data_IF_434696720240
#
_entry.id   IF_434696720240
#
_cell.length_a   1.000
_cell.length_b   1.000
_cell.length_c   1.000
_cell.angle_alpha   90.00
_cell.angle_beta   90.00
_cell.angle_gamma   90.00
#
_symmetry.space_group_name_H-M   'P 1'
#
loop_
_entity.id
_entity.type
_entity.pdbx_description
1 polymer ?
#
# COMPACT_ATOMS: atom_id res chain seq x y z
N UNK A 1 -12.04 35.29 18.44
CA UNK A 1 -11.21 36.92 19.07
C UNK A 1 -10.33 37.23 18.56
N UNK A 2 -11.54 38.56 18.09
CA UNK A 2 -10.86 39.12 16.76
C UNK A 2 -10.72 40.61 17.44
N UNK A 3 -9.63 41.75 17.78
CA UNK A 3 -9.76 42.71 18.05
C UNK A 3 -9.66 43.24 16.67
N UNK A 4 -10.59 44.71 16.40
CA UNK A 4 -11.19 45.23 15.04
C UNK A 4 -9.73 46.05 14.45
N UNK A 5 -10.17 46.23 13.76
CA UNK A 5 -8.80 47.57 12.93
C UNK A 5 -9.85 48.19 11.67
N UNK A 6 -9.51 49.04 11.76
CA UNK A 6 -9.91 50.30 10.66
C UNK A 6 -8.89 50.79 9.89
N UNK A 7 -8.67 51.29 9.10
CA UNK A 7 -8.01 52.14 7.99
C UNK A 7 -8.23 53.86 8.51
N UNK A 8 -7.16 54.74 8.90
CA UNK A 8 -7.47 55.86 9.07
C UNK A 8 -7.81 56.33 9.75
N UNK A 9 -8.08 55.33 11.29
CA UNK A 9 -8.99 55.88 12.09
C UNK A 9 -8.35 56.78 13.11
N UNK A 10 -9.18 57.98 13.04
CA UNK A 10 -7.90 59.11 13.85
C UNK A 10 -9.11 60.54 14.01
N UNK A 11 -9.59 61.03 15.62
CA UNK A 11 -9.91 62.18 15.44
C UNK A 11 -9.57 62.87 16.98
N UNK A 12 -10.18 63.62 17.49
CA UNK A 12 -10.25 64.22 18.71
C UNK A 12 -11.31 64.00 19.15
N UNK A 13 -11.17 64.12 20.71
CA UNK A 13 -12.17 64.17 21.71
C UNK A 13 -12.91 65.23 21.60
N UNK A 14 -14.40 64.95 22.11
CA UNK A 14 -15.35 66.23 21.35
C UNK A 14 -15.56 66.28 23.01
N UNK A 15 -15.19 65.49 24.03
CA UNK A 15 -15.42 66.17 25.90
C UNK A 15 -13.99 65.80 26.42
N UNK A 16 -13.91 66.55 27.60
CA UNK A 16 -12.72 65.92 28.24
C UNK A 16 -13.23 64.67 29.06
N UNK A 17 -12.34 63.60 29.57
CA UNK A 17 -12.58 62.88 30.48
C UNK A 17 -11.94 62.32 31.65
N UNK A 18 -12.33 62.13 32.76
CA UNK A 18 -11.27 61.74 34.03
C UNK A 18 -10.97 60.34 33.61
N UNK A 19 -9.69 60.21 34.78
CA UNK A 19 -9.16 58.91 34.23
C UNK A 19 -9.74 57.56 35.12
N UNK A 20 -10.55 57.65 35.35
CA UNK A 20 -12.16 56.63 36.11
C UNK A 20 -13.29 56.64 34.71
N UNK A 21 -13.61 57.53 34.07
CA UNK A 21 -14.70 57.23 33.16
C UNK A 21 -14.57 56.34 32.17
N UNK A 22 -15.64 55.26 31.90
CA UNK A 22 -15.46 54.24 31.16
C UNK A 22 -16.50 54.59 29.89
N UNK A 23 -16.61 55.45 29.37
CA UNK A 23 -17.21 56.33 27.90
C UNK A 23 -16.22 57.57 27.52
N UNK A 24 -16.75 57.63 26.49
CA UNK A 24 -15.79 59.26 25.60
C UNK A 24 -16.49 59.17 23.99
N UNK A 25 -16.31 60.64 24.24
CA UNK A 25 -16.81 60.81 22.70
C UNK A 25 -15.91 61.46 22.11
N UNK A 26 -16.16 61.10 20.58
CA UNK A 26 -15.09 61.94 19.54
C UNK A 26 -16.48 62.87 18.68
N UNK A 27 -15.32 63.74 18.15
CA UNK A 27 -15.63 64.55 17.04
C UNK A 27 -17.31 64.13 15.84
N UNK A 28 -18.19 64.68 15.97
CA UNK A 28 -19.58 64.52 15.80
C UNK A 28 -19.27 64.41 14.45
N UNK A 29 -19.69 63.23 13.76
CA UNK A 29 -20.01 62.55 12.55
C UNK A 29 -18.30 61.27 12.36
N UNK A 30 -17.44 61.08 13.31
CA UNK A 30 -16.05 61.06 13.02
C UNK A 30 -16.43 59.08 13.81
N UNK A 31 -17.24 59.06 14.63
CA UNK A 31 -17.34 58.08 15.54
C UNK A 31 -17.25 56.32 14.14
N UNK A 32 -17.64 56.44 12.57
CA UNK A 32 -17.77 55.82 11.98
C UNK A 32 -16.13 55.49 11.27
N UNK A 33 -15.39 56.33 11.84
CA UNK A 33 -14.23 56.22 11.52
C UNK A 33 -13.40 54.99 12.04
N UNK A 34 -14.28 54.54 13.30
CA UNK A 34 -13.65 53.44 13.73
C UNK A 34 -14.96 51.88 13.70
N UNK A 35 -14.18 50.55 14.37
CA UNK A 35 -14.84 49.53 13.84
C UNK A 35 -16.61 49.56 14.75
N UNK A 36 -17.15 48.81 14.45
CA UNK A 36 -18.23 48.81 14.79
C UNK A 36 -18.02 47.64 16.37
N UNK A 37 -18.45 47.49 17.46
CA UNK A 37 -17.85 46.92 19.06
C UNK A 37 -19.62 46.99 19.55
N UNK A 38 -19.92 45.93 19.24
CA UNK A 38 -21.92 45.86 19.78
C UNK A 38 -22.05 44.80 20.45
N UNK A 39 -21.22 43.47 20.41
CA UNK A 39 -21.72 42.43 20.74
C UNK A 39 -21.84 42.33 22.13
N UNK A 40 -20.98 42.66 23.57
CA UNK A 40 -21.52 42.38 24.92
C UNK A 40 -21.23 43.23 25.61
N UNK A 41 -21.97 42.83 26.84
CA UNK A 41 -21.99 43.88 28.26
C UNK A 41 -20.50 43.32 29.25
N UNK A 42 -19.95 41.47 28.72
CA UNK A 42 -19.19 40.93 29.54
C UNK A 42 -18.12 41.87 29.56
N UNK A 43 -16.95 41.35 30.97
CA UNK A 43 -15.52 41.78 30.82
C UNK A 43 -14.85 41.32 29.37
N UNK A 44 -13.50 42.39 29.66
CA UNK A 44 -12.61 42.64 28.44
C UNK A 44 -11.97 40.77 28.60
N UNK A 45 -11.73 40.40 26.84
CA UNK A 45 -11.10 39.02 26.56
C UNK A 45 -11.84 38.00 26.99
N UNK A 46 -13.60 38.16 27.11
CA UNK A 46 -14.23 37.52 26.88
C UNK A 46 -15.12 36.93 26.02
N UNK A 47 -15.53 38.06 25.02
CA UNK A 47 -16.33 37.89 24.00
C UNK A 47 -15.86 38.32 22.50
N UNK A 48 -16.17 38.19 21.27
CA UNK A 48 -16.20 38.49 20.12
C UNK A 48 -16.46 40.22 19.64
N UNK A 49 -15.90 41.19 19.89
CA UNK A 49 -15.28 42.09 19.23
C UNK A 49 -15.13 43.19 19.43
N UNK A 50 -13.87 44.03 20.01
CA UNK A 50 -13.78 44.80 20.38
C UNK A 50 -12.07 45.71 19.35
N UNK A 51 -12.30 46.87 20.12
CA UNK A 51 -10.53 47.37 19.52
C UNK A 51 -9.91 48.39 20.45
N UNK A 52 -8.81 48.62 20.53
CA UNK A 52 -8.29 49.46 20.75
C UNK A 52 -8.02 50.85 20.60
N UNK A 53 -8.01 51.79 21.41
CA UNK A 53 -7.85 53.74 20.74
C UNK A 53 -6.51 53.96 21.67
N UNK A 54 -6.23 54.60 20.85
CA UNK A 54 -4.65 55.53 22.01
C UNK A 54 -5.14 56.75 21.57
N UNK A 55 -4.84 57.55 22.84
CA UNK A 55 -5.07 58.27 22.96
C UNK A 55 -3.99 59.20 23.11
N UNK A 56 -3.78 60.58 22.71
CA UNK A 56 -2.69 61.32 23.21
C UNK A 56 -2.85 63.02 23.45
N UNK A 57 -1.95 63.56 23.98
CA UNK A 57 -1.54 65.05 23.84
C UNK A 57 -0.47 65.26 23.30
N UNK A 58 -0.70 67.06 23.03
CA UNK A 58 0.51 67.64 22.48
C UNK A 58 2.02 67.38 22.97
N UNK A 59 1.78 67.00 24.19
CA UNK A 59 2.74 66.49 25.15
C UNK A 59 3.65 65.35 25.19
N UNK A 60 2.56 64.27 24.07
CA UNK A 60 2.87 63.23 23.15
C UNK A 60 2.77 62.13 24.45
N UNK A 61 2.02 62.22 25.81
CA UNK A 61 1.43 61.16 26.93
C UNK A 61 0.51 60.28 25.89
N UNK A 62 0.40 59.18 26.52
CA UNK A 62 -0.05 57.70 25.50
C UNK A 62 -1.44 57.37 26.83
N UNK A 63 -2.39 57.40 26.63
CA UNK A 63 -3.32 56.19 26.61
C UNK A 63 -4.07 55.36 26.01
N UNK A 64 -3.67 53.30 26.40
CA UNK A 64 -4.09 52.77 25.31
C UNK A 64 -5.55 52.12 25.92
N UNK A 65 -6.68 52.44 25.50
CA UNK A 65 -8.26 52.14 25.74
C UNK A 65 -8.57 50.86 25.39
N UNK A 66 -9.63 50.18 25.58
CA UNK A 66 -9.99 48.87 24.76
C UNK A 66 -11.75 49.55 24.84
N UNK A 67 -12.02 49.73 23.83
CA UNK A 67 -13.19 49.91 23.45
C UNK A 67 -14.18 48.84 23.22
N UNK A 68 -15.40 48.38 23.76
CA UNK A 68 -15.93 47.15 23.68
C UNK A 68 -17.46 47.76 23.50
N UNK A 69 -17.72 48.85 23.48
CA UNK A 69 -19.16 48.88 22.81
C UNK A 69 -19.24 50.37 21.90
N UNK A 70 -19.52 50.28 20.25
CA UNK A 70 -19.51 51.46 19.77
C UNK A 70 -20.26 51.05 18.83
N UNK A 71 -22.03 51.29 18.63
CA UNK A 71 -22.72 51.45 18.01
C UNK A 71 -22.60 51.97 16.44
N UNK A 72 -22.92 51.65 14.80
CA UNK A 72 -22.79 51.92 14.30
C UNK A 72 -23.57 53.46 14.16
N UNK A 73 -22.98 54.59 13.55
CA UNK A 73 -23.53 55.84 13.27
C UNK A 73 -23.26 56.38 14.84
N UNK A 74 -22.87 56.15 15.87
CA UNK A 74 -22.41 56.04 17.15
C UNK A 74 -20.94 57.14 17.18
N UNK A 75 -20.82 58.65 17.73
CA UNK A 75 -19.78 58.72 18.16
C UNK A 75 -19.50 58.84 19.41
N UNK A 76 -20.06 58.45 20.34
CA UNK A 76 -19.85 57.74 21.17
C UNK A 76 -19.21 56.40 21.73
N UNK A 77 -17.81 56.19 22.30
CA UNK A 77 -17.88 54.88 22.88
C UNK A 77 -18.05 54.68 24.59
N UNK A 78 -18.27 53.42 24.69
CA UNK A 78 -18.81 53.05 25.84
C UNK A 78 -18.32 51.94 25.80
N UNK A 79 -17.99 51.39 27.64
CA UNK A 79 -17.86 50.46 27.77
C UNK A 79 -16.09 50.12 27.53
N UNK A 80 -15.36 51.63 28.13
CA UNK A 80 -13.97 51.49 27.63
C UNK A 80 -13.57 51.10 29.01
N UNK A 81 -12.20 50.27 28.19
CA UNK A 81 -11.88 49.71 29.61
C UNK A 81 -10.59 50.89 29.66
N UNK A 82 -9.89 51.20 30.59
CA UNK A 82 -8.85 52.06 30.77
C UNK A 82 -7.23 51.18 30.87
N UNK A 83 -6.12 52.05 30.68
CA UNK A 83 -4.82 51.39 31.50
C UNK A 83 -4.24 50.43 30.77
N UNK A 84 -4.81 49.67 29.56
CA UNK A 84 -4.27 48.92 29.02
C UNK A 84 -2.81 49.00 28.22
N UNK A 85 -2.18 47.64 27.61
CA UNK A 85 -0.86 47.51 27.53
C UNK A 85 0.05 47.88 28.33
N UNK A 86 -0.12 48.13 30.03
CA UNK A 86 0.68 48.96 31.00
C UNK A 86 0.77 50.35 30.83
N UNK A 87 -0.22 50.89 30.01
CA UNK A 87 -0.64 52.45 29.97
C UNK A 87 -0.77 52.96 31.41
N UNK A 88 -1.20 54.52 31.60
CA UNK A 88 -1.73 55.01 33.02
C UNK A 88 -3.11 55.52 32.47
N UNK A 89 -4.12 54.96 33.35
CA UNK A 89 -5.26 55.91 32.88
C UNK A 89 -5.23 57.45 33.40
N UNK A 90 -5.51 58.11 32.65
CA UNK A 90 -5.33 59.67 32.65
C UNK A 90 -6.85 60.16 32.19
N UNK A 91 -6.64 61.71 33.25
CA UNK A 91 -7.24 62.46 32.50
C UNK A 91 -7.40 63.26 31.20
N UNK A 92 -8.01 63.31 30.39
CA UNK A 92 -8.03 63.57 28.77
C UNK A 92 -8.37 65.39 28.47
N UNK A 93 -8.37 66.34 27.94
CA UNK A 93 -8.99 67.26 28.11
C UNK A 93 -9.94 67.06 26.26
N UNK A 94 -10.81 68.09 26.10
CA UNK A 94 -11.06 68.12 24.45
C UNK A 94 -9.82 68.65 23.89
N UNK A 95 -10.11 67.85 22.51
CA UNK A 95 -9.17 67.89 21.49
C UNK A 95 -8.00 67.34 21.45
N UNK A 96 -7.77 66.23 22.41
CA UNK A 96 -6.99 65.19 22.73
C UNK A 96 -7.13 64.21 21.84
N UNK A 97 -6.18 63.86 21.17
CA UNK A 97 -6.15 62.97 19.51
C UNK A 97 -6.64 61.52 20.13
N UNK A 98 -7.69 61.02 18.83
CA UNK A 98 -7.66 59.91 19.66
C UNK A 98 -7.97 59.02 17.91
N UNK A 99 -7.04 57.56 17.96
CA UNK A 99 -6.82 56.84 17.24
C UNK A 99 -6.06 55.56 16.99
N UNK A 100 -6.37 54.55 16.35
CA UNK A 100 -6.36 53.31 16.31
C UNK A 100 -4.90 53.38 15.72
N UNK A 101 -4.05 52.31 16.62
CA UNK A 101 -3.11 51.93 16.50
C UNK A 101 -2.40 50.07 16.73
N UNK A 102 -1.54 49.95 16.77
CA UNK A 102 -1.03 48.52 17.03
C UNK A 102 -0.19 48.61 18.26
N UNK A 103 -0.02 47.57 19.02
CA UNK A 103 0.88 48.21 20.62
C UNK A 103 1.87 46.95 19.97
N UNK A 104 2.66 46.83 20.79
CA UNK A 104 3.77 46.04 21.27
C UNK A 104 2.94 44.66 21.65
N UNK A 105 2.36 44.87 22.48
CA UNK A 105 1.47 43.32 22.88
C UNK A 105 0.72 43.10 21.84
N UNK A 106 0.06 43.63 20.76
CA UNK A 106 -0.69 43.04 19.63
C UNK A 106 0.41 42.29 18.92
N UNK A 107 1.34 42.97 18.89
CA UNK A 107 2.71 42.54 17.77
C UNK A 107 3.02 40.80 18.22
N UNK A 108 3.40 41.19 19.89
CA UNK A 108 3.67 39.75 20.44
C UNK A 108 2.18 38.83 20.63
N UNK A 109 1.23 39.04 20.53
CA UNK A 109 0.17 38.40 20.79
C UNK A 109 0.14 37.14 19.16
N UNK A 110 0.43 38.25 17.94
CA UNK A 110 0.14 38.01 16.79
C UNK A 110 0.96 36.87 16.32
N UNK A 111 2.44 37.20 16.70
CA UNK A 111 3.28 36.19 16.47
C UNK A 111 2.70 34.97 17.50
N UNK A 112 3.01 34.91 18.34
CA UNK A 112 3.08 33.96 19.34
C UNK A 112 1.54 33.08 18.48
N UNK A 113 0.81 33.40 18.34
CA UNK A 113 -0.53 33.14 17.58
C UNK A 113 -0.15 31.98 16.48
N UNK A 114 0.77 32.97 15.64
CA UNK A 114 1.47 32.48 14.17
C UNK A 114 2.52 31.44 14.69
N UNK A 115 3.45 31.33 15.67
CA UNK A 115 4.29 30.05 15.94
C UNK A 115 3.45 29.21 16.35
N UNK A 116 2.51 29.28 17.23
CA UNK A 116 1.68 27.93 17.62
C UNK A 116 0.99 27.01 16.25
N UNK A 117 0.98 27.89 15.63
CA UNK A 117 -0.06 27.55 14.00
C UNK A 117 0.95 27.06 13.31
N UNK A 118 2.11 27.73 13.32
CA UNK A 118 3.62 26.54 12.58
C UNK A 118 3.70 25.52 12.95
N UNK A 119 3.68 25.57 14.37
CA UNK A 119 4.39 24.72 15.68
C UNK A 119 3.16 23.17 14.97
N UNK A 120 1.82 23.62 15.29
CA UNK A 120 0.67 22.68 15.13
C UNK A 120 0.79 22.21 13.26
N UNK A 121 1.13 23.01 12.20
CA UNK A 121 1.78 22.38 11.07
C UNK A 121 2.74 21.31 11.10
N UNK A 122 3.49 21.70 11.72
CA UNK A 122 4.85 20.92 11.81
C UNK A 122 4.71 19.64 12.45
N UNK A 123 3.55 19.34 13.71
CA UNK A 123 3.63 18.10 14.02
C UNK A 123 2.83 17.11 13.42
N UNK A 124 1.50 17.82 12.77
CA UNK A 124 0.86 17.44 11.69
C UNK A 124 1.64 16.25 10.17
N UNK A 125 2.58 17.32 9.86
CA UNK A 125 3.54 16.91 9.09
C UNK A 125 3.99 15.84 9.28
N UNK A 126 4.73 15.96 10.11
CA UNK A 126 5.74 14.45 11.20
C UNK A 126 4.90 13.49 11.93
N UNK A 127 3.81 14.00 11.72
CA UNK A 127 2.86 12.10 12.12
C UNK A 127 2.49 11.53 11.03
N UNK A 128 1.93 12.80 9.65
CA UNK A 128 1.52 12.02 8.14
C UNK A 128 3.33 11.27 7.87
N UNK A 129 4.31 11.81 7.73
CA UNK A 129 5.54 10.79 7.47
C UNK A 129 5.67 9.57 8.57
N UNK A 130 5.67 9.94 9.93
CA UNK A 130 6.16 8.51 10.78
C UNK A 130 4.96 7.53 10.19
N UNK A 131 3.61 8.17 10.29
CA UNK A 131 2.43 7.03 9.56
C UNK A 131 2.49 6.15 8.41
N UNK A 132 3.48 7.27 7.57
CA UNK A 132 3.24 6.84 5.78
C UNK A 132 4.77 5.91 6.00
N UNK A 133 5.71 5.85 6.99
CA UNK A 133 6.56 4.78 7.07
C UNK A 133 6.04 3.71 8.09
N UNK A 134 5.50 3.99 8.64
CA UNK A 134 4.98 3.00 9.43
C UNK A 134 4.27 1.55 7.80
N UNK A 135 3.20 2.22 8.05
CA UNK A 135 2.15 1.86 6.77
C UNK A 135 3.06 1.14 5.14
N UNK A 136 4.21 1.93 4.81
CA UNK A 136 4.87 1.26 3.94
C UNK A 136 6.08 0.18 3.93
N UNK A 137 6.31 -0.28 5.45
CA UNK A 137 6.94 -1.25 5.92
C UNK A 137 8.02 -0.56 6.13
N UNK A 138 9.08 0.80 6.38
CA UNK A 138 9.74 1.40 6.48
C UNK A 138 10.98 0.71 7.69
N UNK A 139 10.52 -0.41 8.41
CA UNK A 139 11.71 -1.53 9.00
C UNK A 139 12.29 -2.10 8.34
N UNK A 140 11.12 -2.53 6.85
CA UNK A 140 11.94 -3.65 6.35
C UNK A 140 12.95 -2.54 5.17
N UNK A 141 14.10 -3.36 5.20
CA UNK A 141 14.78 -2.67 4.40
C UNK A 141 14.90 -2.82 2.68
N UNK A 142 14.92 -2.03 2.06
CA UNK A 142 14.75 -2.51 0.34
C UNK A 142 15.42 -3.31 -0.14
N UNK A 143 14.68 -3.84 -1.21
CA UNK A 143 15.48 -5.56 -1.42
C UNK A 143 15.14 -6.77 -0.68
N UNK A 144 14.54 -6.35 0.39
CA UNK A 144 13.85 -7.46 1.06
C UNK A 144 12.62 -8.35 0.06
N UNK A 145 13.22 -9.80 -0.10
CA UNK A 145 12.01 -10.27 -0.57
C UNK A 145 11.23 -11.11 0.10
N UNK A 146 9.64 -11.00 -0.49
CA UNK A 146 8.52 -12.00 0.81
C UNK A 146 7.73 -12.63 -0.81
N UNK A 147 6.50 -13.57 -0.13
CA UNK A 147 5.84 -14.05 -0.24
C UNK A 147 4.32 -13.97 0.47
N UNK A 148 3.72 -13.01 -0.58
CA UNK A 148 2.12 -12.72 -0.23
C UNK A 148 1.09 -13.14 -0.30
N UNK A 149 0.02 -13.15 0.44
CA UNK A 149 -1.04 -14.22 0.14
C UNK A 149 -2.22 -13.83 -0.94
N UNK A 150 -2.07 -12.67 -0.71
CA UNK A 150 -2.76 -12.56 -2.33
C UNK A 150 -2.89 -11.39 -3.39
N UNK A 151 -3.31 -11.55 -4.67
CA UNK A 151 -2.67 -10.73 -6.04
C UNK A 151 -2.07 -9.37 -5.60
N UNK A 152 -2.57 -8.51 -5.07
CA UNK A 152 -2.14 -6.92 -4.81
C UNK A 152 -0.94 -7.09 -3.65
N UNK A 153 0.10 -6.43 -3.76
CA UNK A 153 1.17 -6.18 -3.38
C UNK A 153 0.66 -5.27 -2.29
N UNK A 154 1.36 -5.48 -0.40
CA UNK A 154 1.00 -3.77 -0.10
C UNK A 154 1.67 -2.91 -0.43
N UNK A 155 1.02 -1.65 0.16
CA UNK A 155 1.72 -0.19 -0.30
C UNK A 155 3.69 0.06 -0.10
N UNK A 156 4.37 0.44 -0.64
CA UNK A 156 5.64 0.09 -0.97
C UNK A 156 6.58 -0.80 -0.77
N UNK A 157 5.49 -2.12 -1.79
CA UNK A 157 5.95 -3.28 -2.28
C UNK A 157 6.02 -3.69 -3.94
N UNK A 158 6.97 -4.18 -4.86
CA UNK A 158 6.85 -4.22 -5.80
C UNK A 158 6.56 -5.72 -6.05
N UNK A 159 5.57 -6.12 -7.33
CA UNK A 159 5.88 -7.44 -7.80
C UNK A 159 7.04 -7.99 -8.26
N UNK A 160 7.88 -8.96 -8.42
CA UNK A 160 8.96 -9.39 -8.87
C UNK A 160 8.31 -10.16 -10.48
N UNK A 161 7.74 -8.97 -11.31
CA UNK A 161 7.35 -9.29 -12.41
C UNK A 161 8.18 -9.52 -13.42
N UNK A 162 9.28 -8.67 -13.04
CA UNK A 162 9.98 -8.23 -14.85
C UNK A 162 9.61 -6.68 -14.57
N UNK A 163 8.68 -6.39 -14.29
CA UNK A 163 8.56 -4.79 -14.58
C UNK A 163 9.46 -3.90 -14.77
N UNK A 164 9.59 -2.81 -15.01
CA UNK A 164 10.82 -1.53 -14.70
C UNK A 164 10.22 -0.42 -13.66
N UNK A 165 10.78 0.01 -12.78
CA UNK A 165 10.59 1.18 -11.96
C UNK A 165 11.86 2.24 -11.81
N UNK A 166 11.12 2.67 -11.63
CA UNK A 166 11.89 4.37 -11.04
C UNK A 166 13.55 4.49 -10.60
N UNK A 167 14.37 4.69 -11.21
CA UNK A 167 15.53 4.79 -10.31
C UNK A 167 15.51 6.15 -9.23
N UNK A 168 15.03 7.83 -9.97
CA UNK A 168 15.00 7.92 -8.63
C UNK A 168 13.77 7.91 -7.50
N UNK A 169 12.43 7.56 -7.97
CA UNK A 169 11.79 6.88 -6.07
C UNK A 169 11.97 5.64 -5.92
N UNK A 170 13.40 4.99 -6.18
CA UNK A 170 13.66 3.56 -5.30
C UNK A 170 15.33 3.47 -5.41
N UNK A 171 15.84 4.20 -5.07
CA UNK A 171 17.11 4.82 -5.49
C UNK A 171 18.11 3.61 -4.63
N UNK A 172 17.81 3.40 -2.80
CA UNK A 172 18.28 2.30 -2.66
C UNK A 172 18.16 1.04 -3.08
N UNK A 173 16.88 0.64 -3.58
CA UNK A 173 16.59 -0.74 -4.57
C UNK A 173 17.39 -0.67 -5.72
N UNK A 174 17.45 0.10 -6.44
CA UNK A 174 18.83 0.35 -7.63
C UNK A 174 19.76 -0.04 -7.06
N UNK A 175 20.54 0.50 -6.13
CA UNK A 175 21.90 0.52 -5.83
C UNK A 175 22.17 -0.69 -5.38
N UNK A 176 21.09 -1.89 -4.42
CA UNK A 176 21.04 -3.57 -4.45
C UNK A 176 20.90 -4.07 -6.12
N UNK A 177 20.04 -3.99 -7.09
CA UNK A 177 20.07 -4.73 -7.75
C UNK A 177 20.34 -3.96 -9.09
N UNK A 178 20.50 -2.90 -9.24
CA UNK A 178 21.20 -2.59 -10.58
C UNK A 178 20.40 -2.60 -11.74
N UNK A 179 21.38 -2.81 -12.65
CA UNK A 179 20.78 -3.65 -13.67
C UNK A 179 20.50 -5.00 -14.22
N UNK A 180 20.54 -5.89 -13.51
CA UNK A 180 21.16 -7.36 -13.53
C UNK A 180 19.78 -7.90 -14.00
N UNK A 181 18.38 -7.66 -13.97
CA UNK A 181 17.22 -7.79 -14.59
C UNK A 181 16.97 -7.42 -15.57
N UNK A 182 17.57 -6.30 -16.05
CA UNK A 182 17.56 -5.47 -17.14
C UNK A 182 17.45 -3.91 -17.21
N UNK A 183 18.35 -3.15 -17.89
CA UNK A 183 18.91 -2.01 -17.91
C UNK A 183 17.49 -0.89 -17.53
N UNK A 184 15.96 -1.29 -17.97
CA UNK A 184 15.12 -0.17 -18.33
C UNK A 184 14.88 0.49 -19.43
N UNK A 185 14.82 1.59 -19.57
CA UNK A 185 15.04 2.41 -20.53
C UNK A 185 16.42 3.04 -20.83
N UNK A 186 17.49 2.58 -20.13
CA UNK A 186 18.57 3.33 -19.98
C UNK A 186 19.29 4.45 -19.41
N UNK A 187 18.01 4.84 -18.92
CA UNK A 187 18.24 6.10 -18.39
C UNK A 187 17.67 6.67 -16.90
N UNK A 188 16.69 6.43 -16.36
CA UNK A 188 15.44 6.65 -15.61
C UNK A 188 15.24 5.68 -14.72
N UNK A 189 14.88 4.46 -15.51
CA UNK A 189 14.20 3.53 -15.45
C UNK A 189 15.27 1.98 -14.89
N UNK A 190 15.01 1.01 -13.95
CA UNK A 190 15.55 -0.69 -14.32
C UNK A 190 14.71 -1.40 -13.86
N UNK A 191 15.23 -2.85 -14.22
CA UNK A 191 14.28 -4.18 -14.25
C UNK A 191 14.28 -4.68 -12.86
N UNK A 192 13.35 -4.88 -12.56
CA UNK A 192 13.25 -6.02 -11.26
C UNK A 192 13.00 -7.50 -11.68
N UNK A 193 13.55 -8.22 -10.75
CA UNK A 193 13.83 -9.68 -11.25
C UNK A 193 11.96 -10.35 -11.51
N UNK A 194 12.48 -11.17 -12.39
CA UNK A 194 10.73 -12.25 -13.03
C UNK A 194 10.87 -13.13 -12.52
N UNK A 195 10.29 -13.79 -11.09
CA UNK A 195 9.98 -15.39 -11.06
C UNK A 195 8.39 -15.93 -10.87
N UNK A 196 7.23 -14.33 -11.30
CA UNK A 196 6.18 -14.78 -11.58
C UNK A 196 5.73 -15.41 -12.41
N UNK A 197 6.58 -14.52 -14.25
CA UNK A 197 6.10 -14.83 -15.73
C UNK A 197 6.72 -16.52 -15.62
N UNK A 198 7.85 -17.12 -14.95
CA UNK A 198 8.31 -18.57 -14.69
C UNK A 198 8.22 -18.85 -13.85
N UNK A 199 7.13 -18.92 -12.92
CA UNK A 199 6.72 -19.88 -11.81
C UNK A 199 7.72 -20.13 -11.00
N UNK A 200 8.91 -19.38 -10.83
CA UNK A 200 10.03 -20.31 -10.27
C UNK A 200 10.09 -20.50 -8.88
N UNK A 201 10.79 -20.99 -8.60
CA UNK A 201 11.39 -21.47 -7.25
C UNK A 201 12.37 -20.68 -6.61
N UNK A 202 12.36 -20.83 -5.67
CA UNK A 202 14.34 -19.86 -4.64
C UNK A 202 14.96 -20.73 -4.34
N UNK A 203 16.20 -20.99 -4.57
CA UNK A 203 16.85 -21.81 -3.90
C UNK A 203 18.21 -21.06 -3.44
N UNK A 204 18.83 -21.27 -2.30
CA UNK A 204 19.96 -20.54 -1.71
C UNK A 204 21.01 -20.50 -3.26
N UNK A 205 22.19 -19.42 -3.18
CA UNK A 205 23.31 -19.22 -3.97
C UNK A 205 23.93 -19.09 -2.98
N UNK A 206 25.36 -20.52 -3.58
CA UNK A 206 26.64 -20.42 -2.82
C UNK A 206 27.63 -21.54 -3.41
N UNK A 207 28.33 -22.20 -3.42
CA UNK A 207 29.54 -23.30 -4.29
C UNK A 207 29.41 -22.15 -5.63
N UNK A 208 28.93 -23.17 -7.02
CA UNK A 208 28.97 -22.89 -8.26
C UNK A 208 27.87 -22.04 -8.67
N UNK A 209 27.47 -21.71 -7.36
CA UNK A 209 25.44 -21.11 -7.76
C UNK A 209 25.62 -19.68 -7.42
N UNK A 210 25.64 -18.30 -8.24
CA UNK A 210 25.98 -16.97 -8.36
C UNK A 210 24.40 -16.69 -7.45
N UNK A 211 24.45 -15.61 -7.22
CA UNK A 211 22.63 -14.77 -6.63
C UNK A 211 22.63 -14.66 -8.49
N UNK A 212 21.67 -14.42 -8.33
CA UNK A 212 20.41 -14.58 -9.65
C UNK A 212 20.56 -15.74 -11.13
N UNK A 213 21.28 -16.62 -10.54
CA UNK A 213 21.67 -17.63 -11.75
C UNK A 213 20.48 -18.62 -11.61
N UNK A 214 19.91 -18.79 -12.32
CA UNK A 214 18.56 -19.44 -13.26
C UNK A 214 18.90 -20.66 -13.66
N UNK A 215 18.47 -21.97 -13.31
CA UNK A 215 18.57 -23.03 -13.79
C UNK A 215 17.49 -24.06 -14.12
N UNK A 216 17.41 -24.57 -15.25
CA UNK A 216 16.62 -25.56 -15.94
C UNK A 216 16.29 -26.49 -15.05
N UNK A 217 14.86 -27.35 -14.69
CA UNK A 217 14.81 -28.44 -14.23
C UNK A 217 14.87 -29.53 -14.54
N UNK A 218 16.17 -30.07 -13.37
CA UNK A 218 16.69 -31.74 -13.54
C UNK A 218 16.25 -32.35 -12.77
N UNK A 219 16.07 -33.75 -13.44
CA UNK A 219 15.71 -34.69 -12.72
C UNK A 219 17.08 -35.49 -11.95
N UNK A 220 17.06 -36.02 -10.81
CA UNK A 220 18.47 -36.67 -10.63
C UNK A 220 18.70 -37.52 -11.38
N UNK A 221 19.99 -37.91 -11.71
CA UNK A 221 20.35 -39.87 -12.49
C UNK A 221 19.60 -40.73 -11.72
N UNK A 222 19.01 -41.46 -11.80
CA UNK A 222 18.34 -42.71 -11.83
C UNK A 222 18.36 -43.68 -12.59
N UNK A 223 17.67 -44.66 -12.13
CA UNK A 223 17.71 -46.41 -12.91
C UNK A 223 16.43 -47.10 -12.69
N UNK A 224 15.82 -47.55 -13.73
CA UNK A 224 15.07 -48.37 -14.00
C UNK A 224 14.84 -49.87 -13.96
N UNK A 225 14.32 -50.87 -13.32
CA UNK A 225 14.56 -52.43 -13.40
C UNK A 225 13.13 -52.30 -13.88
N UNK A 226 13.85 -53.36 -15.41
CA UNK A 226 12.82 -53.62 -16.10
C UNK A 226 13.03 -55.14 -16.24
N UNK A 227 11.92 -55.72 -15.71
CA UNK A 227 11.61 -57.46 -16.27
C UNK A 227 11.09 -57.67 -17.55
N UNK A 228 11.01 -58.71 -18.51
CA UNK A 228 10.22 -59.30 -19.34
C UNK A 228 10.33 -61.06 -18.50
N UNK A 229 9.25 -61.77 -18.46
CA UNK A 229 8.80 -63.01 -18.36
C UNK A 229 9.78 -64.05 -18.89
N UNK A 230 10.05 -65.25 -18.59
CA UNK A 230 11.03 -65.77 -19.14
C UNK A 230 10.62 -66.25 -20.85
N UNK A 231 11.30 -65.80 -21.95
CA UNK A 231 11.31 -66.43 -22.79
C UNK A 231 11.47 -68.00 -22.75
N UNK A 232 10.44 -68.97 -23.39
CA UNK A 232 10.70 -70.41 -23.56
C UNK A 232 9.67 -70.33 -24.44
N UNK A 233 10.32 -71.83 -25.33
CA UNK A 233 9.50 -72.49 -26.11
C UNK A 233 8.11 -72.91 -24.76
N UNK A 234 6.98 -72.43 -25.29
CA UNK A 234 5.85 -73.46 -25.09
C UNK A 234 5.25 -74.32 -26.31
N UNK A 235 4.33 -74.67 -25.42
CA UNK A 235 2.87 -75.83 -26.45
C UNK A 235 1.58 -75.30 -25.49
N UNK A 236 0.76 -75.54 -26.62
CA UNK A 236 -0.49 -75.91 -25.98
C UNK A 236 -1.11 -76.92 -26.36
N UNK A 237 -2.10 -77.39 -24.99
CA UNK A 237 -2.75 -78.55 -25.51
C UNK A 237 -4.65 -78.75 -25.69
N UNK A 238 -4.65 -78.62 -26.81
CA UNK A 238 -6.27 -79.03 -27.31
C UNK A 238 -6.71 -80.15 -26.78
N UNK A 239 -7.78 -80.80 -26.42
CA UNK A 239 -8.40 -81.78 -25.98
C UNK A 239 -9.61 -81.65 -26.92
N UNK A 240 -9.93 -82.97 -28.16
CA UNK A 240 -10.73 -82.83 -29.14
C UNK A 240 -11.51 -84.41 -28.45
N UNK A 241 -12.89 -84.11 -28.88
CA UNK A 241 -14.23 -85.31 -28.51
C UNK A 241 -14.15 -85.79 -29.95
N UNK A 242 -13.44 -86.31 -30.86
CA UNK A 242 -14.10 -86.98 -32.55
C UNK A 242 -14.98 -87.74 -32.34
N UNK A 243 -15.80 -87.90 -33.08
CA UNK A 243 -16.80 -88.83 -33.36
C UNK A 243 -16.56 -89.64 -34.61
N UNK A 244 -15.60 -90.85 -34.51
CA UNK A 244 -15.42 -91.77 -35.72
C UNK A 244 -16.92 -92.18 -36.32
N UNK A 245 -17.27 -91.94 -37.49
CA UNK A 245 -18.19 -91.85 -38.04
C UNK A 245 -18.15 -93.62 -38.68
N UNK A 246 -18.88 -94.26 -38.09
CA UNK A 246 -19.23 -96.00 -38.37
C UNK A 246 -19.64 -96.39 -40.09
N UNK A 247 -18.90 -96.67 -40.69
CA UNK A 247 -19.03 -97.30 -41.79
C UNK A 247 -18.91 -98.90 -41.73
N UNK A 248 -20.04 -99.14 -42.52
CA UNK A 248 -19.72 -100.67 -42.89
C UNK A 248 -18.92 -100.92 -44.30
N UNK A 249 -18.24 -102.06 -43.81
CA UNK A 249 -17.00 -101.96 -44.89
C UNK A 249 -17.21 -103.57 -45.73
N UNK A 250 -17.89 -103.88 -46.50
CA UNK A 250 -17.78 -105.59 -47.03
C UNK A 250 -16.48 -105.46 -47.79
N UNK A 251 -15.99 -106.75 -47.55
CA UNK A 251 -14.81 -107.33 -47.72
C UNK A 251 -15.02 -108.28 -48.84
N UNK A 252 -14.95 -108.29 -49.92
CA UNK A 252 -15.22 -108.58 -51.30
C UNK A 252 -14.26 -110.10 -51.29
N UNK A 253 -14.85 -111.32 -50.28
CA UNK A 253 -14.40 -112.33 -50.06
C UNK A 253 -14.77 -113.24 -48.86
N UNK A 254 -15.46 -113.86 -48.60
CA UNK A 254 -15.99 -114.58 -47.58
C UNK A 254 -16.60 -114.29 -46.33
N UNK A 255 -18.34 -113.98 -46.74
CA UNK A 255 -18.98 -113.43 -45.44
C UNK A 255 -18.82 -113.95 -44.06
N UNK A 256 -18.10 -112.63 -43.43
CA UNK A 256 -18.36 -112.42 -42.09
C UNK A 256 -18.50 -110.87 -42.08
N UNK A 257 -19.44 -110.57 -41.36
CA UNK A 257 -19.97 -109.56 -41.10
C UNK A 257 -19.33 -108.87 -39.76
N UNK A 258 -19.12 -107.60 -39.65
CA UNK A 258 -18.17 -107.04 -38.41
C UNK A 258 -19.25 -106.01 -38.40
N UNK A 259 -19.70 -106.05 -36.82
CA UNK A 259 -20.20 -104.84 -36.47
C UNK A 259 -18.96 -103.67 -35.67
N UNK A 260 -18.71 -102.90 -36.37
CA UNK A 260 -17.72 -101.28 -35.80
C UNK A 260 -18.98 -100.80 -35.06
N UNK A 261 -18.82 -100.72 -33.73
CA UNK A 261 -19.36 -99.79 -32.29
C UNK A 261 -18.70 -98.66 -32.83
N UNK A 262 -18.91 -97.70 -32.74
CA UNK A 262 -18.56 -96.21 -32.52
C UNK A 262 -18.45 -95.48 -31.05
N UNK A 263 -16.49 -95.72 -30.97
CA UNK A 263 -16.42 -95.43 -29.19
C UNK A 263 -16.40 -94.07 -29.83
N UNK A 264 -16.71 -93.79 -28.25
CA UNK A 264 -16.67 -91.93 -28.31
C UNK A 264 -14.58 -91.49 -27.82
N UNK A 265 -14.02 -91.71 -28.29
CA UNK A 265 -12.45 -91.44 -27.97
C UNK A 265 -12.40 -89.92 -27.26
N UNK A 266 -11.72 -89.40 -26.35
CA UNK A 266 -10.95 -88.24 -26.23
C UNK A 266 -9.68 -88.24 -26.51
N UNK A 267 -9.00 -87.38 -27.89
CA UNK A 267 -7.68 -87.38 -27.85
C UNK A 267 -7.13 -85.97 -27.37
N UNK A 268 -6.04 -85.91 -26.92
CA UNK A 268 -4.95 -84.27 -26.41
C UNK A 268 -3.90 -84.48 -27.50
N UNK A 269 -3.89 -83.64 -28.22
CA UNK A 269 -3.09 -83.19 -29.27
C UNK A 269 -2.22 -81.79 -28.54
N UNK A 270 -0.91 -81.67 -28.42
CA UNK A 270 -0.09 -80.54 -28.36
C UNK A 270 0.35 -80.00 -29.48
N UNK A 271 0.40 -78.76 -29.76
CA UNK A 271 0.81 -77.46 -30.89
C UNK A 271 2.03 -77.95 -31.29
N UNK A 272 2.82 -77.18 -32.08
CA UNK A 272 4.41 -77.09 -32.00
C UNK A 272 4.71 -75.96 -31.34
N UNK A 273 5.93 -76.46 -30.36
CA UNK A 273 6.49 -75.05 -29.91
C UNK A 273 7.07 -74.03 -29.99
N UNK A 274 6.42 -73.14 -29.90
CA UNK A 274 6.08 -71.76 -30.04
C UNK A 274 8.05 -71.06 -30.14
N UNK A 275 8.95 -71.10 -31.16
CA UNK A 275 10.22 -70.86 -31.21
C UNK A 275 10.44 -69.95 -30.22
N UNK A 276 11.82 -68.92 -30.09
CA UNK A 276 12.67 -68.17 -29.20
C UNK A 276 11.53 -66.99 -30.33
N UNK A 277 10.80 -65.70 -29.52
CA UNK A 277 10.68 -64.90 -29.84
C UNK A 277 10.83 -63.15 -28.73
N UNK A 278 10.58 -62.44 -29.04
CA UNK A 278 10.83 -61.36 -28.28
C UNK A 278 9.98 -60.64 -27.56
N UNK A 279 10.04 -59.88 -26.47
CA UNK A 279 8.94 -59.04 -25.72
C UNK A 279 9.73 -57.30 -25.80
N UNK A 280 8.43 -56.62 -26.18
CA UNK A 280 8.81 -55.25 -26.41
C UNK A 280 8.49 -54.71 -24.79
N UNK A 281 9.28 -53.81 -23.98
CA UNK A 281 9.13 -53.22 -22.83
C UNK A 281 8.75 -51.72 -23.32
N UNK A 282 7.84 -51.32 -23.27
CA UNK A 282 7.46 -50.06 -23.58
C UNK A 282 6.84 -48.92 -22.49
N UNK A 283 8.11 -48.29 -22.46
CA UNK A 283 7.48 -47.03 -21.16
C UNK A 283 7.33 -45.85 -22.15
N UNK A 284 6.09 -45.25 -21.60
CA UNK A 284 5.31 -44.11 -21.88
C UNK A 284 5.38 -43.17 -20.97
N UNK A 285 5.70 -42.05 -21.48
CA UNK A 285 6.18 -40.67 -20.33
C UNK A 285 4.51 -40.84 -19.72
N UNK A 286 4.55 -40.57 -18.15
CA UNK A 286 3.62 -40.10 -17.67
C UNK A 286 3.69 -39.24 -16.47
N UNK A 287 2.97 -38.10 -16.32
CA UNK A 287 3.01 -36.55 -15.80
C UNK A 287 2.79 -35.47 -16.75
N UNK A 288 2.19 -34.53 -16.23
CA UNK A 288 2.67 -33.35 -16.80
C UNK A 288 3.84 -32.75 -17.33
N UNK A 289 3.57 -32.50 -18.80
CA UNK A 289 4.80 -32.47 -19.67
C UNK A 289 6.02 -31.21 -19.04
N UNK A 290 5.67 -30.37 -17.85
CA UNK A 290 5.60 -29.16 -17.48
C UNK A 290 6.82 -29.37 -15.92
N UNK A 291 6.72 -30.04 -15.40
CA UNK A 291 7.25 -29.71 -13.86
C UNK A 291 6.98 -30.93 -13.55
N UNK A 292 8.38 -31.14 -12.82
CA UNK A 292 8.31 -32.13 -11.33
C UNK A 292 8.45 -31.48 -10.04
N UNK A 293 7.58 -31.08 -9.31
CA UNK A 293 7.69 -30.81 -7.93
C UNK A 293 7.28 -31.26 -6.99
N UNK A 294 7.24 -31.28 -5.64
CA UNK A 294 6.81 -31.63 -4.59
C UNK A 294 5.41 -30.98 -4.21
N UNK A 295 4.59 -31.26 -3.33
CA UNK A 295 3.13 -30.71 -2.99
C UNK A 295 3.75 -29.26 -2.72
N UNK A 296 2.99 -27.88 -3.54
CA UNK A 296 3.25 -27.00 -3.35
C UNK A 296 2.40 -25.88 -3.27
N UNK A 297 2.34 -24.78 -2.72
CA UNK A 297 1.25 -23.51 -3.06
C UNK A 297 2.32 -22.44 -2.76
N UNK A 298 1.81 -21.92 -4.57
CA UNK A 298 1.83 -20.56 -4.82
C UNK A 298 1.50 -19.00 -3.85
N UNK A 299 2.45 -18.46 -3.81
CA UNK A 299 2.44 -17.04 -2.75
C UNK A 299 2.86 -16.03 -3.74
N UNK A 300 2.13 -14.86 -4.19
CA UNK A 300 3.15 -13.73 -5.02
C UNK A 300 4.76 -12.98 -4.54
N UNK A 301 5.48 -13.64 -4.99
CA UNK A 301 6.54 -13.25 -4.55
C UNK A 301 6.69 -11.57 -4.94
N UNK A 302 7.58 -10.38 -3.79
CA UNK A 302 7.26 -9.38 -3.65
C UNK A 302 8.50 -8.98 -3.36
N UNK A 303 8.52 -7.75 -3.61
CA UNK A 303 10.41 -7.26 -3.28
C UNK A 303 9.97 -5.78 -2.38
N UNK A 304 10.45 -5.35 -1.07
CA UNK A 304 10.25 -4.29 -0.82
C UNK A 304 11.24 -3.02 -1.68
N UNK A 305 10.20 -1.84 -1.64
CA UNK A 305 10.62 -0.69 -2.71
C UNK A 305 11.70 0.11 -1.94
N UNK A 306 12.17 1.26 -2.53
CA UNK A 306 12.64 1.89 -1.65
C UNK A 306 11.92 3.30 -0.49
#
# INVERSE_FOLDING_TARGET
>A
MTQKFSNNARTVLAAGISASETSLSVQSGDGDLFPVADTDTGPLFSVDDWFKLFITDVSGQIEIVGVRTRAGGSDVMSNVVRALDGTTARIWGVGAVAYQAFSANDLVSAISNAEAALLAAQEAETVATNALALVSGGSIPPGVIAYWPAATPPVGWFIRNGQAVSRADNPLLFAIIGTDHGIGDGTTTFNLPNDVTNNRFIRASGGALAVGAIQAPVNLTHTHAASSGSTGAHTHTQGQVGTVASGSYNLASGGVGITIVSSVGSSSANTSSAGSHAHTVSVTSSGDATEARPYARAYLPIIKGG
#
